data_IF_454175079978
#
_entry.id   IF_454175079978
#
_cell.length_a   1.000
_cell.length_b   1.000
_cell.length_c   1.000
_cell.angle_alpha   90.00
_cell.angle_beta   90.00
_cell.angle_gamma   90.00
#
_symmetry.space_group_name_H-M   'P 1'
#
loop_
_entity.id
_entity.type
_entity.pdbx_description
1 polymer ?
#
# COMPACT_ATOMS: atom_id res chain seq x y z
N UNK A 1 -8.87 -18.45 28.96
CA UNK A 1 -8.69 -19.72 29.26
C UNK A 1 -9.31 -20.95 29.51
N UNK A 2 -9.22 -21.93 29.34
CA UNK A 2 -10.22 -22.99 29.96
C UNK A 2 -9.45 -23.99 30.47
N UNK A 3 -9.70 -24.86 31.93
CA UNK A 3 -8.68 -25.68 32.54
C UNK A 3 -7.82 -26.50 31.46
N UNK A 4 -8.70 -26.68 30.64
CA UNK A 4 -7.28 -27.40 29.49
C UNK A 4 -6.86 -26.74 28.54
N UNK A 5 -6.28 -25.70 28.90
CA UNK A 5 -5.01 -24.41 28.55
C UNK A 5 -5.52 -24.15 27.02
N UNK A 6 -7.19 -24.22 26.00
CA UNK A 6 -7.56 -23.64 24.77
C UNK A 6 -8.41 -22.74 25.27
N UNK A 7 -8.33 -21.65 24.19
CA UNK A 7 -9.21 -20.62 24.38
C UNK A 7 -10.37 -20.76 24.08
N UNK A 8 -11.50 -20.51 24.73
CA UNK A 8 -12.72 -20.51 24.81
C UNK A 8 -13.51 -19.86 24.24
N UNK A 9 -14.49 -19.38 23.89
CA UNK A 9 -15.50 -18.18 23.85
C UNK A 9 -16.59 -18.23 24.85
N UNK A 10 -16.65 -17.03 25.09
CA UNK A 10 -17.52 -16.69 26.25
C UNK A 10 -18.68 -17.32 26.26
N UNK A 11 -19.34 -17.06 25.14
CA UNK A 11 -20.73 -17.34 24.32
C UNK A 11 -21.07 -18.71 24.21
N UNK A 12 -20.13 -19.57 24.05
CA UNK A 12 -20.47 -21.12 24.14
C UNK A 12 -19.43 -21.95 22.99
N UNK A 13 -20.37 -22.54 22.06
CA UNK A 13 -19.21 -22.97 21.36
C UNK A 13 -18.83 -22.08 19.78
N UNK A 14 -19.57 -20.99 19.51
CA UNK A 14 -19.11 -20.19 18.24
C UNK A 14 -19.05 -18.45 19.51
N UNK A 15 -18.31 -17.82 18.54
CA UNK A 15 -17.74 -16.76 18.84
C UNK A 15 -19.37 -15.92 18.08
N UNK A 16 -19.43 -14.80 19.55
CA UNK A 16 -20.15 -13.54 19.69
C UNK A 16 -19.93 -12.37 18.46
N UNK A 17 -20.52 -11.88 18.03
CA UNK A 17 -20.74 -10.50 17.20
C UNK A 17 -20.38 -9.59 18.33
N UNK A 18 -20.51 -9.18 19.29
CA UNK A 18 -19.96 -8.72 20.41
C UNK A 18 -19.21 -9.41 21.81
N UNK A 19 -17.90 -8.90 21.29
CA UNK A 19 -17.19 -9.40 23.29
C UNK A 19 -16.85 -8.12 23.84
N UNK A 20 -16.96 -8.79 25.46
CA UNK A 20 -16.26 -7.67 25.95
C UNK A 20 -14.80 -7.52 26.11
N UNK A 21 -14.67 -6.44 26.11
CA UNK A 21 -13.05 -6.17 25.91
C UNK A 21 -12.16 -6.96 27.14
N UNK A 22 -11.18 -7.60 26.73
CA UNK A 22 -10.72 -8.09 27.64
C UNK A 22 -9.45 -7.49 28.53
N UNK A 23 -9.23 -5.68 28.08
CA UNK A 23 -8.98 -4.93 29.27
C UNK A 23 -9.64 -3.89 28.63
N UNK A 24 -9.51 -2.90 30.08
CA UNK A 24 -9.43 -1.48 30.57
C UNK A 24 -9.48 -0.58 28.82
N UNK A 25 -10.30 -0.04 28.48
CA UNK A 25 -10.39 1.01 27.56
C UNK A 25 -9.21 2.00 27.67
N UNK A 26 -8.54 1.93 26.80
CA UNK A 26 -7.01 2.58 26.47
C UNK A 26 -7.97 4.44 25.97
N UNK A 27 -7.63 5.48 26.56
CA UNK A 27 -8.24 6.38 26.37
C UNK A 27 -7.62 7.35 25.26
N UNK A 28 -6.43 6.84 24.86
CA UNK A 28 -5.60 6.53 23.94
C UNK A 28 -5.06 5.86 22.78
N UNK A 29 -6.06 5.54 21.76
CA UNK A 29 -6.12 4.91 20.47
C UNK A 29 -4.90 5.26 19.87
N UNK A 30 -3.60 4.13 19.57
CA UNK A 30 -2.45 3.62 19.00
C UNK A 30 -2.23 4.82 17.71
N UNK A 31 -2.12 5.82 17.17
CA UNK A 31 -2.21 6.21 15.95
C UNK A 31 -0.49 5.52 15.25
N UNK A 32 -0.84 5.21 14.20
CA UNK A 32 -0.02 4.14 13.56
C UNK A 32 0.95 5.18 12.61
N UNK A 33 2.09 5.83 13.12
CA UNK A 33 2.78 6.84 11.78
C UNK A 33 4.12 6.14 11.59
N UNK A 34 4.07 5.53 10.41
CA UNK A 34 4.93 5.19 9.83
C UNK A 34 5.86 6.10 8.71
N UNK A 35 7.04 5.63 9.03
CA UNK A 35 8.08 7.05 8.03
C UNK A 35 9.25 5.75 8.01
N UNK A 36 9.88 5.85 6.63
CA UNK A 36 10.99 4.89 6.22
C UNK A 36 11.53 5.92 5.21
N UNK A 37 12.60 6.23 5.78
CA UNK A 37 13.90 7.68 4.70
C UNK A 37 14.57 6.29 4.40
N UNK A 38 15.03 4.90 4.27
CA UNK A 38 15.36 4.00 3.82
C UNK A 38 17.27 3.98 4.22
N UNK A 39 18.06 4.97 5.61
CA UNK A 39 19.26 4.70 5.61
C UNK A 39 19.36 3.93 6.72
N UNK A 40 18.75 2.54 6.38
CA UNK A 40 19.11 1.43 7.17
C UNK A 40 19.94 0.83 6.42
N UNK A 41 20.51 -0.32 7.06
CA UNK A 41 20.80 -1.34 6.00
C UNK A 41 19.86 -2.91 5.52
N UNK A 42 18.62 -2.58 6.03
CA UNK A 42 17.71 -3.95 5.86
C UNK A 42 16.46 -3.12 5.90
N UNK A 43 15.27 -3.64 5.44
CA UNK A 43 13.73 -3.09 5.42
C UNK A 43 13.67 -3.17 6.74
N UNK A 44 12.59 -1.95 7.41
CA UNK A 44 12.22 -2.70 8.71
C UNK A 44 11.07 -3.36 8.59
N UNK A 45 10.95 -3.78 9.81
CA UNK A 45 9.98 -5.21 10.26
C UNK A 45 8.76 -4.92 10.23
N UNK A 46 8.22 -3.70 9.99
CA UNK A 46 6.74 -3.84 9.09
C UNK A 46 6.25 -3.26 8.25
N UNK A 47 7.51 -3.58 7.43
CA UNK A 47 7.28 -3.87 5.91
C UNK A 47 7.11 -5.27 5.72
N UNK A 48 5.85 -5.87 4.56
CA UNK A 48 5.90 -6.85 4.13
C UNK A 48 5.72 -7.15 2.45
N UNK A 49 5.86 -8.44 1.80
CA UNK A 49 5.43 -8.98 0.65
C UNK A 49 4.27 -9.10 0.15
N UNK A 50 4.02 -9.14 -1.02
CA UNK A 50 3.12 -10.00 -1.71
C UNK A 50 2.99 -10.79 -2.14
N UNK A 51 4.05 -11.98 -1.37
CA UNK A 51 4.17 -13.08 -1.62
C UNK A 51 3.16 -14.19 -1.70
N UNK A 52 3.10 -15.28 -2.84
CA UNK A 52 4.59 -15.50 -3.46
C UNK A 52 4.37 -15.18 -4.93
N UNK A 53 4.30 -14.13 -5.38
CA UNK A 53 3.39 -13.83 -6.69
C UNK A 53 4.66 -12.90 -7.32
N UNK A 54 5.69 -12.30 -6.53
CA UNK A 54 6.82 -12.14 -7.59
C UNK A 54 8.18 -12.73 -7.07
N UNK A 55 9.40 -12.88 -7.86
CA UNK A 55 10.78 -12.99 -6.96
C UNK A 55 11.41 -11.50 -6.84
N UNK A 56 11.71 -11.08 -5.68
CA UNK A 56 11.78 -9.89 -5.38
C UNK A 56 13.06 -9.71 -4.59
N UNK A 57 14.01 -8.71 -5.41
CA UNK A 57 15.71 -8.21 -4.97
C UNK A 57 15.31 -7.07 -4.52
N UNK A 58 15.66 -6.33 -3.61
CA UNK A 58 15.69 -4.79 -2.68
C UNK A 58 17.42 -4.80 -2.75
N UNK A 59 17.28 -3.31 -2.72
CA UNK A 59 18.67 -2.63 -2.89
C UNK A 59 18.13 -1.54 -1.67
N UNK A 60 19.04 -1.39 -0.37
CA UNK A 60 18.79 -0.07 -0.18
C UNK A 60 20.53 0.55 -0.15
N UNK A 61 20.10 1.92 -0.80
CA UNK A 61 21.25 2.77 -0.85
C UNK A 61 21.08 3.80 -0.99
N UNK A 62 21.73 4.93 -0.17
CA UNK A 62 21.89 6.48 -0.14
C UNK A 62 20.38 7.03 0.21
N UNK A 63 19.78 6.55 0.84
CA UNK A 63 18.56 7.10 1.82
C UNK A 63 17.43 6.31 0.51
N UNK A 64 17.59 5.43 -0.27
CA UNK A 64 16.94 5.15 -1.80
C UNK A 64 16.20 3.87 -1.39
N UNK A 65 15.29 3.00 -2.00
CA UNK A 65 14.91 2.08 -1.79
C UNK A 65 14.67 1.52 -3.14
N UNK A 66 15.26 0.39 -3.39
CA UNK A 66 15.12 -0.10 -5.18
C UNK A 66 14.45 -1.53 -5.39
N UNK A 67 13.52 -1.68 -5.60
CA UNK A 67 12.81 -2.74 -5.97
C UNK A 67 12.83 -3.20 -7.55
N UNK A 68 13.54 -4.25 -7.50
CA UNK A 68 13.51 -5.47 -8.64
C UNK A 68 13.08 -6.61 -8.58
N UNK A 69 12.27 -7.31 -9.53
CA UNK A 69 11.37 -8.53 -9.48
C UNK A 69 10.79 -8.79 -11.14
N UNK A 70 10.76 -10.13 -10.69
CA UNK A 70 9.93 -10.69 -11.98
C UNK A 70 8.66 -11.12 -11.73
N UNK A 71 7.31 -10.57 -12.36
CA UNK A 71 6.34 -10.76 -11.91
C UNK A 71 5.99 -12.47 -12.46
N UNK A 72 5.33 -13.22 -12.14
CA UNK A 72 4.61 -14.65 -12.04
C UNK A 72 3.92 -14.34 -13.61
N UNK A 73 3.92 -15.05 -14.53
CA UNK A 73 2.96 -15.80 -15.84
C UNK A 73 1.29 -15.36 -14.98
N UNK A 74 0.49 -14.21 -15.72
CA UNK A 74 -1.10 -13.99 -15.26
C UNK A 74 -0.62 -13.15 -14.09
N UNK A 75 0.14 -12.45 -13.41
CA UNK A 75 -0.35 -11.72 -12.36
C UNK A 75 0.29 -10.46 -12.81
N UNK A 76 -0.93 -9.60 -12.61
CA UNK A 76 -1.19 -8.17 -13.06
C UNK A 76 -0.01 -7.57 -12.03
N UNK A 77 -0.06 -7.85 -10.71
CA UNK A 77 0.78 -6.66 -9.50
C UNK A 77 2.16 -7.10 -10.00
N UNK A 78 3.09 -6.78 -10.04
CA UNK A 78 4.63 -7.07 -10.27
C UNK A 78 5.23 -6.98 -8.59
N UNK A 79 6.43 -6.43 -7.96
CA UNK A 79 6.47 -6.42 -6.66
C UNK A 79 5.95 -5.45 -5.86
N UNK A 80 5.34 -6.25 -4.80
CA UNK A 80 4.32 -4.78 -3.54
C UNK A 80 5.38 -5.12 -2.39
N UNK A 81 5.51 -4.25 -2.50
CA UNK A 81 5.70 -3.56 -0.78
C UNK A 81 4.81 -3.50 -0.05
N UNK A 82 4.39 -3.83 1.21
CA UNK A 82 3.37 -3.74 1.89
C UNK A 82 2.88 -3.14 3.13
N UNK A 83 2.53 -2.52 3.69
CA UNK A 83 2.10 -2.02 5.27
C UNK A 83 0.79 -2.03 5.37
N UNK A 84 0.52 -2.74 6.46
CA UNK A 84 -1.26 -2.84 7.23
C UNK A 84 -1.49 -1.52 7.62
N UNK A 85 -2.37 -0.42 7.07
CA UNK A 85 -2.93 0.28 8.13
C UNK A 85 -3.94 -0.75 9.24
N UNK A 86 -3.63 0.48 10.36
CA UNK A 86 -4.04 0.06 11.63
C UNK A 86 -6.05 1.20 11.60
N UNK A 87 -5.92 2.06 11.38
CA UNK A 87 -6.98 2.80 10.94
C UNK A 87 -7.97 2.23 9.21
N UNK A 88 -9.39 2.38 9.41
CA UNK A 88 -9.66 2.72 8.11
C UNK A 88 -9.98 4.15 6.96
N UNK A 89 -9.19 5.10 7.93
CA UNK A 89 -8.68 6.81 7.98
C UNK A 89 -7.17 6.34 7.64
N UNK A 90 -6.56 6.98 6.68
CA UNK A 90 -5.11 6.71 6.26
C UNK A 90 -4.57 7.80 5.05
N UNK A 91 -3.42 7.99 5.20
CA UNK A 91 -2.35 8.57 3.61
C UNK A 91 -1.46 7.79 3.89
N UNK A 92 -1.16 7.37 2.69
CA UNK A 92 0.19 7.12 2.18
C UNK A 92 1.12 7.72 1.10
N UNK A 93 2.30 8.30 1.45
CA UNK A 93 2.77 9.53 0.44
C UNK A 93 4.15 8.53 0.00
N UNK A 94 4.72 9.05 -1.34
CA UNK A 94 6.02 8.06 -1.49
C UNK A 94 7.03 9.15 -2.64
N UNK A 95 8.05 8.99 -2.69
CA UNK A 95 8.75 9.95 -4.00
C UNK A 95 9.11 9.19 -4.94
N UNK A 96 9.20 9.40 -6.29
CA UNK A 96 9.55 8.69 -7.14
C UNK A 96 10.55 8.92 -7.97
N UNK A 97 11.53 8.61 -8.01
CA UNK A 97 12.84 9.44 -8.01
C UNK A 97 13.74 9.14 -9.43
N UNK A 98 13.68 7.76 -9.71
CA UNK A 98 13.93 7.23 -11.04
C UNK A 98 12.87 7.31 -12.34
N UNK A 99 13.24 7.40 -13.49
CA UNK A 99 12.61 7.60 -14.99
C UNK A 99 13.48 6.28 -15.60
N UNK A 100 12.31 5.23 -16.12
CA UNK A 100 12.49 4.09 -17.10
C UNK A 100 10.95 3.77 -17.03
N UNK A 101 10.68 2.71 -17.52
CA UNK A 101 9.88 2.03 -18.56
C UNK A 101 9.27 1.25 -17.50
N UNK A 102 9.68 1.17 -16.37
CA UNK A 102 9.06 0.23 -15.44
C UNK A 102 8.09 0.43 -14.79
N UNK A 103 6.94 -0.24 -14.69
CA UNK A 103 5.75 0.39 -13.94
C UNK A 103 6.49 0.81 -12.32
N UNK A 104 6.07 1.42 -11.39
CA UNK A 104 6.24 2.02 -10.31
C UNK A 104 4.94 3.23 -9.67
N UNK A 105 4.59 3.03 -7.96
CA UNK A 105 3.67 3.63 -7.90
C UNK A 105 3.71 3.57 -6.43
N UNK A 106 2.28 3.89 -6.46
CA UNK A 106 1.68 2.78 -4.71
C UNK A 106 -0.13 2.80 -5.15
N UNK A 107 0.11 2.02 -4.02
CA UNK A 107 -1.50 1.03 -4.24
C UNK A 107 -2.36 0.54 -3.09
N UNK A 108 -3.90 0.89 -2.72
CA UNK A 108 -4.40 0.28 -2.21
C UNK A 108 -4.53 -1.51 -3.04
N UNK A 109 -4.10 -2.30 -1.99
CA UNK A 109 -3.83 -3.81 -2.45
C UNK A 109 -4.51 -4.97 -1.76
N UNK A 110 -5.58 -5.85 -2.55
CA UNK A 110 -5.96 -6.32 -2.07
C UNK A 110 -5.83 -7.65 -2.39
N UNK A 111 -5.44 -8.33 -3.49
CA UNK A 111 -4.77 -9.45 -4.15
C UNK A 111 -4.22 -9.14 -5.76
N UNK A 112 -3.41 -10.07 -5.99
CA UNK A 112 -2.55 -9.66 -7.26
C UNK A 112 -3.73 -9.56 -8.65
N UNK A 113 -4.95 -9.78 -8.37
CA UNK A 113 -6.25 -9.58 -9.26
C UNK A 113 -7.03 -8.04 -8.91
N UNK A 114 -6.93 -7.69 -7.67
CA UNK A 114 -7.93 -6.86 -7.37
C UNK A 114 -6.94 -5.73 -6.32
N UNK A 115 -7.10 -4.58 -7.43
CA UNK A 115 -6.13 -3.43 -6.45
C UNK A 115 -6.34 -2.27 -7.25
N UNK A 116 -6.37 -0.94 -6.90
CA UNK A 116 -5.84 0.09 -7.52
C UNK A 116 -4.52 1.21 -7.09
N UNK A 117 -4.13 1.50 -8.43
CA UNK A 117 -2.53 1.60 -8.32
C UNK A 117 -2.74 3.02 -9.41
N UNK A 118 -1.93 3.63 -8.65
CA UNK A 118 -1.62 5.27 -9.42
C UNK A 118 0.17 5.08 -9.44
N UNK A 119 0.53 4.97 -10.34
CA UNK A 119 2.44 5.54 -10.56
C UNK A 119 2.56 5.68 -11.96
N UNK A 120 3.37 5.50 -12.25
CA UNK A 120 4.35 6.35 -13.39
C UNK A 120 5.36 4.81 -14.14
N UNK A 121 5.12 4.99 -15.81
CA UNK A 121 6.23 4.10 -16.25
C UNK A 121 6.41 5.00 -17.84
N UNK A 122 7.68 5.25 -18.17
CA UNK A 122 8.27 6.05 -19.36
C UNK A 122 7.72 7.84 -18.71
N UNK A 123 7.11 8.10 -19.68
CA UNK A 123 6.55 9.50 -19.56
C UNK A 123 5.27 9.97 -19.40
N UNK A 124 4.36 8.93 -18.71
CA UNK A 124 2.84 8.97 -18.18
C UNK A 124 2.78 8.45 -16.94
N UNK A 125 2.09 9.07 -16.21
CA UNK A 125 1.33 9.24 -15.07
C UNK A 125 0.14 8.48 -14.93
N UNK A 126 -0.35 7.29 -14.56
CA UNK A 126 -1.50 6.48 -14.67
C UNK A 126 -1.91 6.23 -13.41
N UNK A 127 -3.15 6.33 -13.38
CA UNK A 127 -4.42 5.82 -12.15
C UNK A 127 -5.39 4.79 -12.88
N UNK A 128 -5.18 3.42 -12.46
CA UNK A 128 -5.84 2.43 -12.88
C UNK A 128 -6.86 1.42 -12.03
N UNK A 129 -7.44 0.94 -11.75
CA UNK A 129 -8.19 -0.30 -11.02
C UNK A 129 -7.93 -1.67 -11.76
N UNK A 130 -7.78 -2.60 -10.94
CA UNK A 130 -7.50 -3.65 -11.51
C UNK A 130 -8.35 -4.55 -10.46
N UNK A 131 -9.85 -5.33 -12.03
CA UNK A 131 -10.84 -5.91 -10.64
C UNK A 131 -11.11 -7.72 -11.77
N UNK A 132 -10.68 -8.22 -10.91
CA UNK A 132 -10.96 -10.05 -11.45
C UNK A 132 -9.45 -10.05 -12.53
N UNK A 133 -8.13 -9.27 -12.39
CA UNK A 133 -7.43 -9.29 -13.23
C UNK A 133 -7.77 -8.56 -14.16
N UNK A 134 -8.70 -8.02 -14.86
CA UNK A 134 -8.85 -6.91 -15.71
C UNK A 134 -8.49 -5.54 -15.43
N UNK A 135 -7.73 -4.94 -16.20
CA UNK A 135 -7.33 -3.49 -16.00
C UNK A 135 -8.20 -2.72 -16.44
N UNK A 136 -8.89 -1.59 -15.44
CA UNK A 136 -9.70 -0.39 -16.25
C UNK A 136 -8.74 0.86 -16.17
N UNK A 137 -8.18 1.57 -17.21
CA UNK A 137 -7.86 2.81 -17.15
C UNK A 137 -9.14 3.96 -16.02
N UNK A 138 -8.13 5.06 -15.17
CA UNK A 138 -9.41 5.60 -15.03
C UNK A 138 -9.05 7.32 -15.00
N UNK A 139 -7.29 6.88 -15.39
CA UNK A 139 -6.91 8.48 -15.72
C UNK A 139 -5.38 8.22 -16.10
N UNK A 140 -4.75 8.80 -17.27
CA UNK A 140 -3.43 8.93 -18.23
C UNK A 140 -2.96 10.27 -18.79
N UNK A 141 -2.04 10.72 -17.45
CA UNK A 141 -1.68 11.79 -17.84
C UNK A 141 0.09 12.21 -18.43
N UNK A 142 0.28 13.08 -19.19
CA UNK A 142 1.63 13.31 -19.16
C UNK A 142 2.44 13.15 -17.81
N UNK A 143 3.85 12.77 -17.82
CA UNK A 143 4.94 12.52 -16.34
C UNK A 143 5.05 14.28 -16.01
N UNK A 144 4.21 14.77 -14.80
CA UNK A 144 4.56 16.08 -14.41
C UNK A 144 6.21 16.87 -14.43
N UNK A 145 6.50 15.80 -13.60
CA UNK A 145 8.30 16.32 -12.92
C UNK A 145 8.65 14.93 -12.63
N UNK A 146 10.10 15.29 -12.21
CA UNK A 146 10.81 14.25 -11.59
C UNK A 146 11.63 15.08 -10.60
N UNK A 147 11.74 14.65 -9.26
CA UNK A 147 11.03 13.62 -8.79
C UNK A 147 9.47 13.64 -8.66
N UNK A 148 9.12 12.88 -8.57
CA UNK A 148 7.36 12.06 -8.72
C UNK A 148 6.78 12.26 -7.16
N UNK A 149 6.26 13.11 -6.40
CA UNK A 149 5.68 12.70 -4.81
C UNK A 149 4.39 12.11 -5.59
N UNK A 150 3.80 10.95 -5.16
CA UNK A 150 2.75 10.51 -4.72
C UNK A 150 2.06 10.39 -3.64
N UNK A 151 0.68 10.87 -3.37
CA UNK A 151 -0.23 10.49 -1.90
C UNK A 151 -1.67 9.69 -2.52
N UNK A 152 -1.90 8.85 -1.69
CA UNK A 152 -3.30 8.16 -1.40
C UNK A 152 -3.63 8.71 -0.23
N UNK A 153 -4.60 8.96 -0.26
CA UNK A 153 -6.03 8.87 1.04
C UNK A 153 -6.57 7.65 0.46
N UNK A 154 -7.30 7.98 1.70
CA UNK A 154 -8.51 6.38 2.29
C UNK A 154 -9.41 6.96 3.01
N UNK A 155 -10.34 6.62 3.24
CA UNK A 155 -11.27 7.51 3.75
C UNK A 155 -12.17 5.69 3.71
N UNK A 156 -12.82 5.70 5.06
CA UNK A 156 -14.01 4.83 5.08
C UNK A 156 -13.28 3.16 4.97
N UNK A 157 -12.04 3.34 4.67
CA UNK A 157 -11.54 1.87 4.15
C UNK A 157 -11.87 1.64 2.97
N UNK A 158 -12.71 2.32 2.34
CA UNK A 158 -13.54 1.88 0.86
C UNK A 158 -12.94 2.97 -0.19
N UNK A 159 -12.73 4.43 0.45
CA UNK A 159 -12.79 4.90 -1.05
C UNK A 159 -11.45 5.58 -0.85
N UNK A 160 -10.58 5.64 -2.00
CA UNK A 160 -9.55 6.15 -2.23
C UNK A 160 -9.25 7.27 -3.34
N UNK A 161 -8.64 8.40 -2.71
CA UNK A 161 -7.95 9.55 -3.49
C UNK A 161 -6.68 9.60 -4.00
N UNK A 162 -6.26 9.83 -5.18
CA UNK A 162 -4.81 9.64 -5.59
C UNK A 162 -4.38 11.11 -5.80
N UNK A 163 -3.04 11.82 -5.75
CA UNK A 163 -2.40 12.77 -5.90
C UNK A 163 -0.76 12.92 -6.27
N UNK A 164 -0.51 13.76 -6.91
CA UNK A 164 0.87 14.19 -7.38
C UNK A 164 0.51 15.59 -6.94
N UNK A 165 2.40 15.49 -6.93
CA UNK A 165 2.93 16.79 -7.05
C UNK A 165 4.61 16.45 -7.22
N UNK A 166 4.97 17.77 -7.65
CA UNK A 166 6.72 18.33 -7.87
C UNK A 166 7.23 18.14 -6.52
N UNK A 167 7.12 18.86 -5.19
CA UNK A 167 7.69 19.40 -4.42
C UNK A 167 7.34 18.70 -3.37
N UNK A 168 6.21 17.57 -3.08
CA UNK A 168 5.22 17.00 -2.09
C UNK A 168 4.79 17.99 -1.21
N UNK A 169 4.99 19.63 -1.34
CA UNK A 169 3.80 20.21 -0.57
C UNK A 169 2.54 20.72 -1.20
N UNK A 170 2.35 21.23 -2.89
CA UNK A 170 1.36 21.12 -3.52
C UNK A 170 1.35 20.18 -3.77
N UNK A 171 -0.33 20.00 -3.87
CA UNK A 171 -0.83 18.48 -4.41
C UNK A 171 -1.71 18.46 -5.61
N UNK A 172 -2.09 17.97 -6.58
CA UNK A 172 -2.95 18.07 -7.80
C UNK A 172 -3.52 16.92 -7.69
N UNK A 173 -5.23 16.80 -7.52
CA UNK A 173 -6.18 15.50 -7.08
C UNK A 173 -6.00 15.05 -8.76
N UNK A 174 -5.79 13.81 -9.05
CA UNK A 174 -6.04 12.89 -10.33
C UNK A 174 -7.30 12.42 -10.39
N UNK A 175 -8.47 12.86 -11.04
CA UNK A 175 -9.48 12.52 -11.21
C UNK A 175 -9.49 11.44 -12.64
N UNK A 176 -10.28 10.92 -12.09
CA UNK A 176 -10.77 9.89 -13.38
C UNK A 176 -11.66 10.17 -14.63
N UNK A 177 -11.65 9.88 -15.54
CA UNK A 177 -12.82 10.10 -16.75
C UNK A 177 -13.85 9.08 -16.51
#
# INVERSE_FOLDING_TARGET
MGEDHWPHFVTGEYASRTQPMPFAESAQVPVFDFSDDFTGATLRPEWSWNYPYTDVKTEIKNGKLSLSGTPKPGVKTGAALCLRPTSPDYTLETAIVNRNDSWKGITMYGDANNLITCGCAGDRLILKYILEGKEHPLADLPLPASPLYLRMKVTDGTHSTFYWSKDGQAWNEIVGE
#
